data_IF_204730668945
#
_entry.id   IF_204730668945
#
_cell.length_a   1.000
_cell.length_b   1.000
_cell.length_c   1.000
_cell.angle_alpha   90.00
_cell.angle_beta   90.00
_cell.angle_gamma   90.00
#
_symmetry.space_group_name_H-M   'P 1'
#
loop_
_entity.id
_entity.type
_entity.pdbx_description
1 polymer ?
#
# COMPACT_ATOMS: atom_id res chain seq x y z
N UNK A 1 -18.03 -8.94 13.53
CA UNK A 1 -17.39 -9.78 13.56
C UNK A 1 -16.71 -10.44 14.44
N UNK A 2 -16.66 -11.60 15.36
CA UNK A 2 -16.13 -12.02 16.10
C UNK A 2 -14.50 -11.61 16.15
N UNK A 3 -13.46 -11.11 16.89
CA UNK A 3 -12.27 -11.09 16.77
C UNK A 3 -11.62 -12.54 16.29
N UNK A 4 -10.98 -12.29 15.08
CA UNK A 4 -9.94 -13.27 14.48
C UNK A 4 -8.62 -13.74 15.14
N UNK A 5 -8.61 -14.95 16.46
CA UNK A 5 -7.42 -15.20 17.17
C UNK A 5 -7.12 -16.32 16.25
N UNK A 6 -5.84 -16.36 15.90
CA UNK A 6 -4.92 -17.57 15.69
C UNK A 6 -3.98 -17.73 16.31
N UNK A 7 -3.53 -18.51 17.16
CA UNK A 7 -2.46 -18.36 18.00
C UNK A 7 -1.21 -18.69 17.72
N UNK A 8 -0.63 -18.96 16.09
CA UNK A 8 1.01 -19.11 15.76
C UNK A 8 0.47 -18.06 14.48
N UNK A 9 -0.85 -17.21 14.40
CA UNK A 9 -0.30 -16.37 13.06
C UNK A 9 0.99 -15.50 13.04
N UNK A 10 0.56 -14.46 14.30
CA UNK A 10 1.69 -13.81 14.73
C UNK A 10 3.27 -13.83 14.88
N UNK A 11 3.20 -15.02 15.31
CA UNK A 11 4.60 -15.61 15.35
C UNK A 11 5.49 -16.29 14.02
N UNK A 12 4.48 -16.52 13.15
CA UNK A 12 4.94 -16.88 11.69
C UNK A 12 4.90 -15.60 10.89
N UNK A 13 3.83 -14.61 11.36
CA UNK A 13 4.33 -13.00 10.62
C UNK A 13 5.67 -12.72 11.09
N UNK A 14 6.00 -12.74 12.32
CA UNK A 14 7.28 -12.22 12.95
C UNK A 14 8.36 -12.98 11.93
N UNK A 15 8.10 -13.94 11.80
CA UNK A 15 9.55 -14.67 11.44
C UNK A 15 9.79 -14.15 10.26
N UNK A 16 8.53 -14.41 9.03
CA UNK A 16 8.23 -14.51 7.58
C UNK A 16 8.72 -12.47 7.40
N UNK A 17 8.19 -11.71 8.44
CA UNK A 17 8.77 -10.39 8.26
C UNK A 17 10.56 -10.37 8.50
N UNK A 18 10.72 -10.68 9.32
CA UNK A 18 12.38 -11.35 9.44
C UNK A 18 13.42 -11.71 8.10
N UNK A 19 12.58 -12.24 7.32
CA UNK A 19 12.47 -12.53 6.19
C UNK A 19 13.04 -11.80 5.00
N UNK A 20 11.79 -10.95 5.24
CA UNK A 20 11.95 -9.75 4.41
C UNK A 20 13.26 -8.51 4.19
N UNK A 21 13.96 -8.62 6.06
CA UNK A 21 14.86 -7.78 6.43
C UNK A 21 15.82 -7.59 4.96
N UNK A 22 16.79 -8.80 4.98
CA UNK A 22 17.64 -9.34 3.98
C UNK A 22 17.43 -8.69 2.81
N UNK A 23 16.08 -8.54 2.01
CA UNK A 23 15.74 -7.79 0.79
C UNK A 23 15.24 -6.76 0.75
N UNK A 24 14.96 -5.55 2.13
CA UNK A 24 15.02 -4.55 2.28
C UNK A 24 16.08 -3.89 2.22
N UNK A 25 16.84 -3.82 3.03
CA UNK A 25 18.26 -3.65 3.32
C UNK A 25 19.10 -3.09 2.32
N UNK A 26 19.26 -3.95 1.03
CA UNK A 26 20.06 -3.55 -0.25
C UNK A 26 19.26 -2.79 -1.00
N UNK A 27 17.85 -2.90 -0.74
CA UNK A 27 16.83 -1.61 -1.78
C UNK A 27 16.87 -0.15 -1.14
N UNK A 28 17.06 -0.63 -0.03
CA UNK A 28 17.00 0.87 1.09
C UNK A 28 18.81 1.46 1.85
N UNK A 29 19.80 0.52 0.97
CA UNK A 29 21.13 0.92 1.36
C UNK A 29 21.27 0.94 2.65
N UNK A 30 20.60 0.36 3.75
CA UNK A 30 20.52 0.72 4.83
C UNK A 30 20.10 -0.38 5.71
N UNK A 31 19.91 -0.16 7.41
CA UNK A 31 19.03 -0.51 8.02
C UNK A 31 17.60 -0.69 7.63
N UNK A 32 16.96 -1.41 8.15
CA UNK A 32 15.43 -1.06 7.58
C UNK A 32 14.82 -1.43 9.17
N UNK A 33 13.52 -0.38 9.27
CA UNK A 33 12.65 -0.34 10.05
C UNK A 33 11.27 -0.38 9.64
N UNK A 34 10.40 -1.25 10.05
CA UNK A 34 8.90 -0.94 9.98
C UNK A 34 8.59 0.22 10.70
N UNK A 35 8.03 1.11 9.26
CA UNK A 35 7.14 2.01 9.84
C UNK A 35 5.56 2.12 10.36
N UNK A 36 5.02 1.27 9.81
CA UNK A 36 3.77 1.22 10.01
C UNK A 36 2.98 -0.43 9.44
N UNK A 37 2.41 -1.14 9.67
CA UNK A 37 1.43 -2.48 9.67
C UNK A 37 0.31 -2.63 9.18
N UNK A 38 -0.90 -2.20 8.35
CA UNK A 38 -1.82 -2.36 8.18
C UNK A 38 -2.50 -3.44 7.34
N UNK A 39 -4.08 -3.87 8.20
CA UNK A 39 -4.48 -4.75 7.32
C UNK A 39 -5.32 -3.97 6.36
N UNK A 40 -5.48 -3.95 4.85
CA UNK A 40 -6.06 -3.33 4.36
C UNK A 40 -7.28 -4.63 3.56
N UNK A 41 -8.65 -4.27 4.00
CA UNK A 41 -9.60 -5.12 3.15
C UNK A 41 -10.53 -4.40 1.86
N UNK A 42 -10.86 -4.99 0.80
CA UNK A 42 -11.88 -4.21 0.12
C UNK A 42 -12.92 -5.35 -0.30
N UNK A 43 -14.33 -4.88 0.06
CA UNK A 43 -15.11 -6.17 0.23
C UNK A 43 -16.14 -5.83 -1.34
N UNK A 44 -16.73 -6.75 -2.05
CA UNK A 44 -16.86 -6.60 -3.21
C UNK A 44 -18.26 -5.12 -2.72
N UNK A 45 -17.69 -4.92 -4.38
CA UNK A 45 -17.94 -3.45 -4.81
C UNK A 45 -17.57 -2.62 -4.63
N UNK A 46 -16.77 -2.63 -3.49
CA UNK A 46 -15.69 -1.50 -3.43
C UNK A 46 -15.07 -0.77 -4.59
N UNK A 47 -15.74 0.57 -4.17
CA UNK A 47 -14.80 1.78 -5.82
C UNK A 47 -13.36 1.61 -6.02
N UNK A 48 -13.14 1.86 -6.96
CA UNK A 48 -11.41 2.39 -6.94
C UNK A 48 -11.07 3.71 -6.30
N UNK A 49 -9.44 3.58 -5.56
CA UNK A 49 -9.38 4.87 -4.95
C UNK A 49 -8.66 5.52 -5.81
N UNK A 50 -9.16 7.16 -5.62
CA UNK A 50 -8.17 8.00 -6.15
C UNK A 50 -6.58 7.84 -6.62
N UNK A 51 -5.96 8.03 -7.68
CA UNK A 51 -4.48 7.66 -7.79
C UNK A 51 -3.66 8.75 -7.12
N UNK A 52 -3.03 8.66 -6.21
CA UNK A 52 -2.32 9.36 -5.21
C UNK A 52 -0.59 8.81 -5.21
N UNK A 53 0.32 8.98 -4.61
CA UNK A 53 1.58 8.68 -4.08
C UNK A 53 1.24 8.47 -2.73
N UNK A 54 1.99 7.32 -1.64
CA UNK A 54 1.70 7.85 -0.78
C UNK A 54 2.49 8.44 0.33
N UNK A 55 1.68 9.39 0.88
CA UNK A 55 2.29 10.61 1.72
C UNK A 55 3.05 11.73 1.51
N UNK A 56 3.41 12.03 0.40
CA UNK A 56 3.48 13.32 -0.31
C UNK A 56 2.94 14.01 -1.28
N UNK A 57 2.30 15.06 -1.28
CA UNK A 57 1.70 15.89 -2.66
C UNK A 57 2.85 15.42 -3.40
N UNK A 58 2.51 15.96 -5.01
CA UNK A 58 3.19 15.89 -5.92
C UNK A 58 4.31 16.83 -5.89
N UNK A 59 4.34 18.10 -5.26
CA UNK A 59 5.11 18.75 -5.19
C UNK A 59 6.50 18.91 -4.44
N UNK A 60 6.34 17.72 -3.21
CA UNK A 60 7.34 17.49 -2.58
C UNK A 60 8.04 15.92 -3.07
N UNK A 61 7.19 15.63 -4.17
CA UNK A 61 8.17 14.52 -5.44
C UNK A 61 9.12 14.99 -5.99
N UNK A 62 9.12 15.89 -6.54
CA UNK A 62 10.08 16.08 -7.29
C UNK A 62 11.77 16.69 -6.84
N UNK A 63 11.45 17.02 -5.50
CA UNK A 63 13.17 17.17 -4.50
C UNK A 63 13.35 15.81 -4.20
N UNK A 64 12.43 14.89 -3.91
CA UNK A 64 13.14 14.11 -3.37
C UNK A 64 13.55 12.68 -4.78
N UNK A 65 13.24 12.33 -6.13
CA UNK A 65 13.56 12.42 -6.87
C UNK A 65 14.37 12.67 -7.40
N UNK A 66 15.40 14.23 -7.45
CA UNK A 66 16.95 14.61 -7.28
C UNK A 66 17.65 14.09 -6.54
N UNK A 67 17.39 13.48 -5.24
CA UNK A 67 18.14 12.83 -4.48
C UNK A 67 18.83 11.79 -4.79
N UNK A 68 17.86 10.58 -5.20
CA UNK A 68 18.58 9.61 -5.87
C UNK A 68 18.59 8.38 -4.71
N UNK A 69 17.66 8.41 -3.58
CA UNK A 69 17.63 7.74 -2.24
C UNK A 69 15.91 7.72 -2.18
N UNK A 70 15.18 6.26 -2.07
CA UNK A 70 14.25 6.32 -1.17
C UNK A 70 14.00 5.83 -0.08
N UNK A 71 14.32 6.63 1.21
CA UNK A 71 14.07 6.38 2.19
C UNK A 71 13.12 5.74 3.19
N UNK A 72 11.94 4.86 2.03
CA UNK A 72 11.01 4.00 2.29
C UNK A 72 10.50 3.58 1.41
N UNK A 73 10.14 2.52 1.18
CA UNK A 73 9.71 1.37 0.40
C UNK A 73 8.36 0.99 1.21
N UNK A 74 7.15 0.58 0.37
CA UNK A 74 5.89 0.05 0.31
C UNK A 74 6.02 -1.37 0.13
N UNK A 75 5.19 -2.04 0.90
CA UNK A 75 5.73 -4.24 0.83
C UNK A 75 3.86 -4.25 0.85
N UNK A 76 3.10 -4.51 0.05
CA UNK A 76 2.06 -5.32 0.11
C UNK A 76 2.31 -6.89 -0.25
N UNK A 77 1.83 -7.84 0.94
CA UNK A 77 1.78 -9.33 1.23
C UNK A 77 -0.03 -9.71 0.77
N UNK A 78 0.00 -10.63 -0.22
CA UNK A 78 -1.71 -10.90 -1.04
C UNK A 78 -1.83 -11.86 0.83
N UNK A 79 -2.87 -11.73 1.08
CA UNK A 79 -3.40 -12.61 2.04
C UNK A 79 -4.23 -13.65 1.51
N UNK A 80 -4.80 -13.40 0.17
CA UNK A 80 -5.64 -14.30 -0.55
C UNK A 80 -5.15 -14.21 -2.57
N UNK A 81 -5.48 -15.42 -2.92
CA UNK A 81 -5.14 -15.30 -4.20
C UNK A 81 -5.94 -14.18 -4.68
N UNK A 82 -5.46 -12.92 -5.70
CA UNK A 82 -5.87 -11.85 -6.39
C UNK A 82 -5.52 -12.23 -8.09
N UNK A 83 -6.79 -11.79 -8.39
CA UNK A 83 -7.06 -11.25 -10.05
C UNK A 83 -7.22 -9.99 -10.26
N UNK A 84 -6.86 -9.63 -11.18
CA UNK A 84 -6.70 -7.92 -11.61
C UNK A 84 -8.21 -7.20 -11.41
N UNK A 85 -8.69 -7.79 -11.42
CA UNK A 85 -10.29 -7.24 -11.38
C UNK A 85 -10.85 -7.49 -9.90
N UNK A 86 -10.02 -7.89 -9.02
CA UNK A 86 -9.91 -7.67 -7.61
C UNK A 86 -9.72 -7.08 -6.46
N UNK A 87 -9.88 -5.86 -6.84
CA UNK A 87 -8.82 -4.71 -6.30
C UNK A 87 -7.92 -4.40 -5.99
N UNK A 88 -7.08 -5.30 -7.50
CA UNK A 88 -5.88 -4.72 -7.34
C UNK A 88 -5.51 -3.67 -7.54
N UNK A 89 -4.02 -3.45 -6.86
CA UNK A 89 -3.32 -2.23 -6.88
C UNK A 89 -2.59 -1.81 -8.31
N UNK A 90 -2.90 -0.59 -8.86
CA UNK A 90 -2.44 -0.14 -10.08
C UNK A 90 -1.55 0.98 -9.86
N UNK A 91 -0.78 0.67 -10.48
CA UNK A 91 -0.11 1.96 -11.12
C UNK A 91 0.31 2.65 -12.25
N UNK A 92 0.64 3.71 -12.00
CA UNK A 92 0.87 4.59 -13.41
C UNK A 92 2.43 3.96 -13.82
N UNK A 93 2.39 4.16 -15.30
CA UNK A 93 3.56 4.12 -16.45
C UNK A 93 4.14 5.19 -15.63
N UNK A 94 5.83 4.90 -16.05
CA UNK A 94 6.45 5.80 -15.77
C UNK A 94 6.18 7.32 -17.10
N UNK A 95 5.76 7.25 -17.81
CA UNK A 95 5.90 7.83 -18.99
C UNK A 95 3.93 8.88 -18.36
N UNK A 96 3.27 8.32 -17.56
CA UNK A 96 2.06 9.08 -16.95
C UNK A 96 2.87 9.72 -15.26
N UNK A 97 3.81 9.31 -15.05
CA UNK A 97 4.45 9.52 -13.69
C UNK A 97 4.12 11.68 -13.54
N UNK A 98 3.78 12.35 -12.98
CA UNK A 98 3.86 13.54 -12.92
C UNK A 98 2.62 14.18 -14.24
N UNK A 99 2.04 13.60 -14.50
CA UNK A 99 1.09 14.18 -15.61
C UNK A 99 -0.17 14.42 -15.18
N UNK A 100 -1.01 13.27 -14.07
CA UNK A 100 -1.76 13.75 -13.28
C UNK A 100 -1.64 14.28 -11.61
N UNK A 101 -2.80 14.92 -11.13
CA UNK A 101 -2.55 15.47 -10.02
C UNK A 101 -3.21 13.87 -9.15
N UNK A 102 -2.52 14.28 -7.47
CA UNK A 102 -3.19 13.86 -6.67
C UNK A 102 -4.70 13.69 -6.20
N UNK A 103 -5.14 12.76 -6.07
CA UNK A 103 -6.76 12.83 -6.05
C UNK A 103 -7.52 12.51 -7.23
N UNK A 104 -6.86 12.46 -8.23
CA UNK A 104 -7.14 12.29 -10.16
C UNK A 104 -8.14 10.94 -10.18
N UNK A 105 -9.70 10.70 -10.15
CA UNK A 105 -9.98 9.71 -9.63
C UNK A 105 -9.95 8.32 -10.83
N UNK A 106 -10.51 7.37 -10.29
CA UNK A 106 -9.49 5.95 -10.67
C UNK A 106 -9.65 5.74 -12.16
N UNK A 107 -11.21 6.32 -12.17
CA UNK A 107 -11.91 5.93 -13.82
C UNK A 107 -11.24 7.20 -14.93
N UNK A 108 -10.80 8.17 -14.50
CA UNK A 108 -10.35 9.40 -15.56
C UNK A 108 -9.18 9.13 -15.93
N UNK A 109 -8.02 8.46 -15.64
CA UNK A 109 -7.08 8.09 -15.79
C UNK A 109 -7.20 6.91 -17.05
N UNK A 110 -6.65 6.84 -18.41
CA UNK A 110 -7.04 6.07 -19.66
C UNK A 110 -6.47 4.85 -19.03
N UNK A 111 -7.09 3.65 -19.43
CA UNK A 111 -6.03 2.25 -19.34
C UNK A 111 -4.45 2.10 -19.89
N UNK A 112 -4.44 2.83 -20.62
CA UNK A 112 -3.00 1.89 -21.74
C UNK A 112 -1.87 2.85 -20.40
N UNK A 113 -2.28 4.27 -19.67
CA UNK A 113 -1.36 4.31 -18.63
C UNK A 113 -1.10 3.26 -17.28
N UNK A 114 -2.21 2.71 -17.10
CA UNK A 114 -2.18 1.82 -15.70
C UNK A 114 -1.14 0.17 -16.35
N UNK A 115 -0.63 0.51 -15.10
CA UNK A 115 0.40 -1.01 -15.06
C UNK A 115 -0.62 -1.56 -13.67
N UNK A 116 -0.90 -3.06 -14.42
CA UNK A 116 -1.91 -3.83 -13.19
C UNK A 116 -0.72 -5.28 -13.18
N UNK A 117 -0.46 -5.46 -11.65
CA UNK A 117 -0.27 -6.73 -11.77
C UNK A 117 -0.87 -7.86 -11.90
N UNK A 118 -0.57 -8.89 -12.66
CA UNK A 118 -1.16 -10.26 -13.19
C UNK A 118 -1.95 -11.05 -11.83
N UNK A 119 -2.74 -11.58 -12.11
CA UNK A 119 -3.05 -12.65 -11.15
C UNK A 119 -1.71 -13.42 -10.12
N UNK A 120 -2.41 -13.52 -8.76
CA UNK A 120 -1.41 -13.55 -7.74
C UNK A 120 -1.94 -14.30 -6.74
N UNK A 121 -1.25 -14.97 -6.50
CA UNK A 121 -1.86 -16.13 -4.88
C UNK A 121 -1.27 -15.31 -3.44
N UNK A 122 -1.73 -16.42 -2.95
CA UNK A 122 -1.47 -15.88 -1.19
C UNK A 122 -0.30 -15.99 -1.27
N UNK A 123 0.39 -14.98 -0.20
CA UNK A 123 1.62 -15.01 -0.30
C UNK A 123 2.76 -14.06 -1.23
N UNK A 124 2.44 -14.04 -1.94
CA UNK A 124 2.94 -12.83 -3.29
C UNK A 124 2.89 -11.64 -2.46
N UNK A 125 4.32 -11.23 -2.69
CA UNK A 125 4.63 -9.69 -2.54
C UNK A 125 4.72 -8.77 -3.66
N UNK A 126 3.75 -7.40 -3.59
CA UNK A 126 4.55 -6.31 -4.20
C UNK A 126 5.07 -5.43 -3.37
N UNK A 127 5.93 -4.71 -4.43
CA UNK A 127 7.08 -4.03 -3.33
C UNK A 127 7.06 -2.50 -4.55
N UNK A 128 7.03 -1.19 -3.84
CA UNK A 128 6.96 -0.33 -4.86
C UNK A 128 7.44 1.00 -3.83
N UNK A 129 7.89 2.02 -4.35
CA UNK A 129 8.29 3.57 -3.98
C UNK A 129 7.16 4.35 -3.68
N UNK A 130 7.19 4.53 -2.22
CA UNK A 130 6.10 5.73 -1.48
C UNK A 130 5.76 6.58 -2.90
N UNK A 131 6.48 7.00 -3.69
CA UNK A 131 6.89 7.86 -4.84
C UNK A 131 5.46 7.30 -5.93
N UNK A 132 5.53 6.71 -5.83
CA UNK A 132 4.60 5.90 -7.52
C UNK A 132 3.18 6.10 -7.07
N UNK A 133 2.68 6.94 -8.23
CA UNK A 133 1.39 7.14 -8.15
C UNK A 133 0.43 5.49 -8.81
N UNK A 134 -0.28 5.08 -7.70
CA UNK A 134 -1.10 4.07 -7.80
C UNK A 134 -2.89 4.20 -7.31
N UNK A 135 -3.03 3.56 -7.03
CA UNK A 135 -5.01 3.29 -6.79
C UNK A 135 -5.06 2.17 -6.60
N UNK A 136 -5.85 1.53 -5.53
CA UNK A 136 -6.38 0.49 -5.37
C UNK A 136 -7.64 0.20 -6.37
N UNK A 137 -7.99 -0.92 -6.62
CA UNK A 137 -8.56 -1.12 -8.17
C UNK A 137 -10.02 -1.28 -7.62
N UNK A 138 -10.88 -1.59 -8.48
CA UNK A 138 -12.01 -1.68 -8.00
C UNK A 138 -12.89 -3.17 -7.84
N UNK A 139 -13.24 -3.22 -6.89
CA UNK A 139 -13.52 -4.71 -6.06
C UNK A 139 -14.39 -5.56 -7.31
N UNK A 140 -14.80 -5.78 -8.26
CA UNK A 140 -16.01 -6.37 -8.91
C UNK A 140 -16.43 -7.41 -8.92
N UNK A 141 -15.54 -8.48 -7.88
CA UNK A 141 -15.84 -9.60 -8.01
C UNK A 141 -16.09 -10.20 -6.14
N UNK A 142 -16.96 -11.24 -6.20
CA UNK A 142 -17.37 -12.03 -4.75
C UNK A 142 -16.84 -12.03 -3.74
N UNK A 143 -15.25 -11.49 -3.87
CA UNK A 143 -14.43 -12.16 -2.77
C UNK A 143 -13.75 -10.84 -2.81
N UNK A 144 -13.80 -10.89 -0.95
CA UNK A 144 -13.46 -9.64 -0.70
C UNK A 144 -11.48 -9.84 -1.12
N UNK A 145 -10.51 -8.56 -1.09
CA UNK A 145 -9.15 -8.69 -1.20
C UNK A 145 -9.13 -8.39 0.24
N UNK A 146 -7.84 -9.09 1.17
CA UNK A 146 -7.11 -8.99 1.66
C UNK A 146 -5.35 -8.83 1.76
N UNK A 147 -4.90 -7.31 1.94
CA UNK A 147 -3.59 -7.39 2.13
C UNK A 147 -2.99 -7.09 3.27
N UNK A 148 -1.69 -7.02 4.05
CA UNK A 148 -1.19 -7.09 4.58
C UNK A 148 -0.21 -6.14 4.12
N UNK A 149 -0.19 -4.39 4.49
CA UNK A 149 0.36 -3.69 4.23
C UNK A 149 1.26 -2.81 4.97
N UNK A 150 2.69 -2.97 4.49
CA UNK A 150 3.86 -2.39 5.30
C UNK A 150 4.50 -1.10 4.63
N UNK A 151 4.47 -0.42 5.71
CA UNK A 151 5.99 0.61 5.20
C UNK A 151 7.11 0.49 5.99
N UNK A 152 8.30 0.03 4.92
CA UNK A 152 9.52 -0.20 5.31
C UNK A 152 10.69 1.10 5.35
N UNK A 153 11.42 1.98 6.18
CA UNK A 153 12.43 2.99 6.06
C UNK A 153 13.79 2.24 6.44
N UNK A 154 14.35 3.24 5.68
CA UNK A 154 15.81 3.41 5.82
C UNK A 154 15.97 4.12 7.51
N UNK A 155 17.08 3.21 8.60
CA UNK A 155 16.79 3.53 9.65
C UNK A 155 17.61 4.94 9.73
N UNK A 156 18.76 5.67 8.70
CA UNK A 156 19.20 6.57 8.76
C UNK A 156 18.21 8.11 8.11
N UNK A 157 17.25 7.57 7.66
CA UNK A 157 15.72 8.49 7.56
C UNK A 157 14.93 9.20 8.42
N UNK A 158 15.78 8.63 9.30
CA UNK A 158 14.62 8.91 11.11
C UNK A 158 15.39 10.14 11.53
N UNK A 159 16.29 10.75 10.91
CA UNK A 159 17.01 12.27 11.27
C UNK A 159 15.81 13.44 10.61
N UNK A 160 15.19 13.37 11.72
CA UNK A 160 14.00 14.21 11.10
C UNK A 160 12.73 14.78 11.95
N UNK A 161 12.18 14.78 13.22
CA UNK A 161 10.92 14.93 13.05
C UNK A 161 10.28 13.78 13.23
N UNK A 162 10.17 12.93 14.01
CA UNK A 162 9.09 11.74 14.82
C UNK A 162 7.80 12.20 14.20
N UNK A 163 7.05 12.87 13.58
CA UNK A 163 6.17 13.14 12.94
C UNK A 163 5.95 13.05 11.66
N UNK A 164 6.36 12.37 10.96
CA UNK A 164 5.37 11.82 9.75
C UNK A 164 4.23 11.20 10.42
N UNK A 165 3.44 12.28 11.04
CA UNK A 165 1.96 12.22 10.71
C UNK A 165 1.55 11.97 9.34
N UNK A 166 1.35 10.57 9.24
CA UNK A 166 0.75 9.57 8.78
C UNK A 166 -0.72 10.51 8.30
N UNK A 167 -1.41 10.89 7.97
CA UNK A 167 -2.38 11.71 7.82
C UNK A 167 -3.80 11.14 8.89
N UNK A 168 -4.23 11.69 9.75
CA UNK A 168 -5.14 11.27 10.51
C UNK A 168 -6.18 12.73 9.82
N UNK A 169 -6.22 12.43 8.19
CA UNK A 169 -7.13 12.36 7.53
C UNK A 169 -7.87 11.45 7.24
N UNK A 170 -8.76 11.03 8.49
CA UNK A 170 -10.01 10.80 8.18
C UNK A 170 -9.82 8.93 7.47
N UNK A 171 -9.49 7.75 8.14
CA UNK A 171 -10.27 6.37 7.31
C UNK A 171 -11.54 7.11 6.97
N UNK A 172 -11.95 7.48 5.97
CA UNK A 172 -13.45 7.97 5.54
C UNK A 172 -14.12 6.05 6.35
N UNK A 173 -14.87 6.77 7.27
CA UNK A 173 -16.19 6.16 7.92
C UNK A 173 -16.54 4.73 7.70
N UNK A 174 -15.64 3.91 7.04
CA UNK A 174 -15.61 2.29 7.55
C UNK A 174 -15.84 1.96 8.89
N UNK A 175 -15.28 2.44 9.59
CA UNK A 175 -15.27 1.74 10.93
C UNK A 175 -15.95 2.01 11.81
N UNK A 176 -16.69 2.77 11.90
CA UNK A 176 -17.54 3.23 12.53
C UNK A 176 -19.47 2.94 12.21
N UNK A 177 -19.63 3.02 11.40
CA UNK A 177 -21.15 2.37 10.39
C UNK A 177 -20.72 0.35 10.89
N UNK A 178 -19.76 0.34 10.61
CA UNK A 178 -19.62 -1.49 10.90
C UNK A 178 -20.01 -1.54 12.42
N UNK A 179 -19.39 -1.16 13.25
CA UNK A 179 -19.72 -1.27 14.46
C UNK A 179 -21.06 -0.40 14.95
N UNK A 180 -21.46 0.34 14.58
CA UNK A 180 -23.23 0.40 15.10
C UNK A 180 -24.56 -0.15 14.62
N UNK A 181 -24.13 -1.52 13.75
CA UNK A 181 -25.14 -1.90 13.25
C UNK A 181 -24.45 -3.63 13.96
N UNK A 182 -23.79 -3.82 14.68
CA UNK A 182 -23.80 -4.75 15.35
C UNK A 182 -23.90 -4.40 17.21
N UNK A 183 -24.91 -3.92 17.67
CA UNK A 183 -24.91 -3.51 19.16
C UNK A 183 -26.10 -4.00 18.96
#
# INVERSE_FOLDING_TARGET
MPPFVHPSFGESLLHSLGELQPILEPLLGDDVRLDFISVLAAPKDSPGQEWHPDGWSLSKLGEQFSRGKAGSLKVQVLLRDVAPDNAMIHFLSPEASFKFADDTPYRAIDKHYRVVPPALKAGSVIMYMPFAMHAGGENAVDKPKFVLDIMAKAGSSVTGDGTTSCFQSEIPAFSSAFLAQHR
#
